data_IF_356172939807
#
_entry.id   IF_356172939807
#
_cell.length_a   1.000
_cell.length_b   1.000
_cell.length_c   1.000
_cell.angle_alpha   90.00
_cell.angle_beta   90.00
_cell.angle_gamma   90.00
#
_symmetry.space_group_name_H-M   'P 1'
#
loop_
_entity.id
_entity.type
_entity.pdbx_description
1 polymer ?
#
# COMPACT_ATOMS: atom_id res chain seq x y z
N UNK A 1 12.55 29.20 -62.49
CA UNK A 1 13.39 28.76 -61.39
C UNK A 1 12.01 28.61 -59.99
N UNK A 2 12.89 27.55 -59.25
CA UNK A 2 12.35 26.72 -58.26
C UNK A 2 11.13 27.71 -57.21
N UNK A 3 10.01 26.45 -57.32
CA UNK A 3 9.98 25.49 -56.81
C UNK A 3 9.44 25.96 -54.75
N UNK A 4 8.42 26.12 -54.39
CA UNK A 4 8.17 24.50 -53.34
C UNK A 4 6.48 25.29 -52.85
N UNK A 5 6.11 24.01 -52.98
CA UNK A 5 4.70 23.45 -52.14
C UNK A 5 4.94 23.08 -50.95
N UNK A 6 4.41 23.92 -50.13
CA UNK A 6 4.12 23.55 -49.04
C UNK A 6 3.41 22.69 -48.33
N UNK A 7 4.03 21.15 -48.63
CA UNK A 7 2.96 19.92 -48.12
C UNK A 7 2.46 20.33 -46.93
N UNK A 8 1.04 20.16 -46.19
CA UNK A 8 0.71 19.69 -45.08
C UNK A 8 0.99 18.50 -45.01
N UNK A 9 1.98 17.87 -43.58
CA UNK A 9 2.00 17.10 -42.83
C UNK A 9 0.66 15.58 -42.62
N UNK A 10 0.77 15.13 -43.38
CA UNK A 10 -0.26 13.61 -42.76
C UNK A 10 -0.25 13.48 -41.23
N UNK A 11 -1.81 14.41 -40.87
CA UNK A 11 -2.10 13.63 -39.53
C UNK A 11 -2.06 11.90 -39.77
N UNK A 12 -1.28 11.09 -39.40
CA UNK A 12 -1.03 9.79 -39.63
C UNK A 12 -0.69 9.20 -38.16
N UNK A 13 -1.34 9.14 -37.55
CA UNK A 13 -1.29 8.48 -35.90
C UNK A 13 -2.54 7.21 -35.89
N UNK A 14 -2.58 6.42 -36.97
CA UNK A 14 -3.31 5.13 -37.06
C UNK A 14 -2.81 4.43 -36.84
N UNK A 15 -2.17 3.28 -35.38
CA UNK A 15 -1.29 2.25 -35.51
C UNK A 15 -1.59 1.72 -34.53
N UNK A 16 -2.30 0.45 -34.47
CA UNK A 16 -2.82 -0.34 -32.96
C UNK A 16 -1.41 -0.56 -32.01
N UNK A 17 -2.28 -0.24 -30.58
CA UNK A 17 -0.77 -0.86 -29.91
C UNK A 17 -1.19 -0.34 -28.46
N UNK A 18 -2.19 -0.43 -28.17
CA UNK A 18 -2.54 -0.10 -26.29
C UNK A 18 -1.90 1.05 -25.80
N UNK A 19 -2.95 2.30 -25.90
CA UNK A 19 -2.47 2.97 -24.75
C UNK A 19 -2.59 2.41 -23.60
N UNK A 20 -1.70 1.75 -22.78
CA UNK A 20 -1.68 1.63 -21.51
C UNK A 20 -2.36 2.72 -20.36
N UNK A 21 -3.68 2.96 -20.28
CA UNK A 21 -4.13 4.18 -19.48
C UNK A 21 -3.45 3.76 -18.27
N UNK A 22 -3.10 5.23 -17.89
CA UNK A 22 -1.94 5.71 -16.86
C UNK A 22 -2.43 5.55 -15.50
N UNK A 23 -1.67 4.31 -14.92
CA UNK A 23 -1.88 3.99 -13.57
C UNK A 23 -1.80 5.12 -12.56
N UNK A 24 -3.42 5.34 -12.48
CA UNK A 24 -4.16 6.04 -11.21
C UNK A 24 -4.25 5.14 -10.09
N UNK A 25 -4.55 6.18 -9.10
CA UNK A 25 -4.43 6.32 -7.98
C UNK A 25 -5.69 6.99 -7.16
N UNK A 26 -6.40 5.83 -6.73
CA UNK A 26 -8.08 5.76 -6.33
C UNK A 26 -8.24 6.26 -4.43
N UNK A 27 -8.30 7.28 -4.20
CA UNK A 27 -8.61 7.92 -2.62
C UNK A 27 -10.11 8.10 -2.20
N UNK A 28 -10.10 7.58 -0.92
CA UNK A 28 -11.45 7.71 -0.79
C UNK A 28 -10.84 7.99 1.14
N UNK A 29 -12.22 8.10 1.88
CA UNK A 29 -12.66 7.94 3.48
C UNK A 29 -12.86 6.45 3.51
N UNK A 30 -13.73 5.93 2.61
CA UNK A 30 -14.30 4.98 2.62
C UNK A 30 -13.75 3.71 2.63
N UNK A 31 -13.62 2.53 3.25
CA UNK A 31 -12.79 1.23 3.58
C UNK A 31 -13.10 0.48 1.94
N UNK A 32 -14.49 0.61 1.48
CA UNK A 32 -15.02 0.14 0.14
C UNK A 32 -13.87 0.74 -1.01
N UNK A 33 -12.77 1.58 -0.65
CA UNK A 33 -12.70 2.08 -1.74
C UNK A 33 -11.34 1.27 -2.08
N UNK A 34 -11.04 0.29 -1.08
CA UNK A 34 -9.88 -1.15 -1.38
C UNK A 34 -10.52 -1.46 -3.13
N UNK A 35 -11.84 -2.00 -3.18
CA UNK A 35 -12.09 -3.18 -4.04
C UNK A 35 -11.79 -2.30 -5.55
N UNK A 36 -11.11 -0.78 -6.10
CA UNK A 36 -10.48 -0.45 -6.84
C UNK A 36 -9.27 -0.85 -7.24
N UNK A 37 -8.45 -1.72 -6.65
CA UNK A 37 -7.26 -2.35 -6.87
C UNK A 37 -7.53 -3.15 -7.77
N UNK A 38 -8.55 -3.88 -8.19
CA UNK A 38 -9.05 -4.61 -9.30
C UNK A 38 -9.63 -3.98 -10.80
N UNK A 39 -8.85 -2.78 -10.83
CA UNK A 39 -9.29 -2.17 -12.25
C UNK A 39 -8.01 -2.17 -12.79
N UNK A 40 -7.98 -2.11 -13.74
CA UNK A 40 -6.84 -2.74 -15.05
C UNK A 40 -6.16 -1.05 -14.97
N UNK A 41 -6.50 -0.16 -14.52
CA UNK A 41 -6.05 1.42 -14.71
C UNK A 41 -5.99 2.01 -13.19
N UNK A 42 -5.54 1.17 -12.39
CA UNK A 42 -5.35 1.38 -11.06
C UNK A 42 -4.36 0.96 -10.22
N UNK A 43 -3.12 1.17 -10.21
CA UNK A 43 -1.91 0.61 -9.51
C UNK A 43 -1.92 0.70 -7.70
N UNK A 44 -2.23 1.87 -7.41
CA UNK A 44 -2.77 2.25 -5.36
C UNK A 44 -3.92 2.59 -5.60
N UNK A 45 -4.11 1.90 -4.45
CA UNK A 45 -4.84 2.92 -3.38
C UNK A 45 -4.89 2.85 -1.98
N UNK A 46 -6.09 4.36 -2.00
CA UNK A 46 -5.72 5.14 -0.92
C UNK A 46 -6.77 5.10 0.28
N UNK A 47 -6.94 4.14 1.42
CA UNK A 47 -7.79 4.05 2.32
C UNK A 47 -7.54 5.13 3.38
N UNK A 48 -7.95 6.80 3.11
CA UNK A 48 -7.82 8.16 3.81
C UNK A 48 -8.08 7.34 5.51
N UNK A 49 -8.03 6.78 5.74
CA UNK A 49 -8.68 5.84 7.74
C UNK A 49 -8.13 6.89 8.51
N UNK A 50 -9.05 7.44 9.87
CA UNK A 50 -9.19 8.27 10.59
C UNK A 50 -8.98 6.97 12.01
N UNK A 51 -7.35 7.03 12.90
CA UNK A 51 -7.42 6.31 13.46
C UNK A 51 -7.85 7.01 14.93
N UNK A 52 -8.58 5.76 15.73
CA UNK A 52 -9.41 6.49 16.68
C UNK A 52 -8.21 6.68 18.05
N UNK A 53 -8.69 7.81 19.05
CA UNK A 53 -8.11 8.11 19.82
C UNK A 53 -7.36 7.18 20.77
N UNK A 54 -8.01 6.22 21.26
CA UNK A 54 -7.42 4.59 21.74
C UNK A 54 -6.79 3.90 21.35
N UNK A 55 -6.88 3.79 19.99
CA UNK A 55 -5.67 3.27 18.77
C UNK A 55 -4.78 4.13 18.98
N UNK A 56 -4.30 5.18 18.78
CA UNK A 56 -3.71 6.34 18.82
C UNK A 56 -2.86 6.12 20.75
N UNK A 57 -3.82 6.08 21.52
CA UNK A 57 -2.76 5.99 22.72
C UNK A 57 -2.36 4.67 23.07
N UNK A 58 -3.09 3.45 22.55
CA UNK A 58 -2.11 1.97 22.10
C UNK A 58 -1.32 2.13 21.74
N UNK A 59 -0.71 2.35 20.44
CA UNK A 59 -0.12 2.72 19.32
C UNK A 59 1.48 3.53 20.42
N UNK A 60 0.91 4.65 20.96
CA UNK A 60 2.01 5.33 21.70
C UNK A 60 2.45 4.85 23.03
N UNK A 61 1.37 4.01 24.24
CA UNK A 61 1.86 2.90 25.16
C UNK A 61 3.33 1.98 24.37
N UNK A 62 2.97 1.46 23.05
CA UNK A 62 3.94 0.66 22.79
C UNK A 62 4.73 0.79 22.18
N UNK A 63 4.86 1.90 21.83
CA UNK A 63 6.72 2.55 20.92
C UNK A 63 7.19 3.30 22.54
N UNK A 64 6.44 3.39 23.52
CA UNK A 64 7.19 4.13 24.78
C UNK A 64 7.59 2.62 25.32
N UNK A 65 7.19 1.48 25.19
CA UNK A 65 7.86 0.24 26.04
C UNK A 65 9.00 -0.57 25.03
N UNK A 66 8.44 -0.05 23.84
CA UNK A 66 9.15 -0.84 22.60
C UNK A 66 9.84 0.14 21.67
N UNK A 67 11.56 -0.17 21.40
CA UNK A 67 12.23 0.70 20.89
C UNK A 67 12.81 0.06 19.90
N UNK A 68 12.73 -1.08 19.29
CA UNK A 68 13.18 -1.71 17.99
C UNK A 68 12.60 -2.99 18.29
N UNK A 69 11.31 -3.00 17.39
CA UNK A 69 10.14 -3.63 17.38
C UNK A 69 10.30 -4.59 15.99
N UNK A 70 9.89 -5.82 15.57
CA UNK A 70 10.20 -6.40 14.47
C UNK A 70 9.41 -7.90 14.71
N UNK A 71 8.47 -7.76 13.96
CA UNK A 71 7.81 -9.44 13.43
C UNK A 71 7.30 -9.56 12.68
N UNK A 72 7.48 -10.80 11.99
CA UNK A 72 6.91 -11.22 10.94
C UNK A 72 6.58 -12.64 10.82
N UNK A 73 5.00 -12.92 10.42
CA UNK A 73 4.43 -14.23 10.58
C UNK A 73 3.28 -14.32 9.54
N UNK A 74 2.94 -15.64 9.36
CA UNK A 74 1.78 -16.10 8.28
C UNK A 74 0.52 -16.43 9.33
N UNK A 75 -0.84 -15.62 9.14
CA UNK A 75 -1.97 -15.43 9.88
C UNK A 75 -2.88 -15.98 9.00
N UNK A 76 -4.32 -16.48 9.61
CA UNK A 76 -5.56 -16.41 9.25
C UNK A 76 -6.14 -15.25 9.46
N UNK A 77 -7.43 -15.08 9.14
CA UNK A 77 -8.14 -14.08 9.87
C UNK A 77 -8.78 -14.43 11.08
N UNK A 78 -8.66 -15.96 11.34
CA UNK A 78 -9.28 -16.29 12.74
C UNK A 78 -8.07 -16.83 13.39
N UNK A 79 -6.87 -16.92 12.86
CA UNK A 79 -5.81 -17.22 14.04
C UNK A 79 -4.90 -15.68 14.35
N UNK A 80 -5.04 -14.32 13.23
CA UNK A 80 -4.54 -13.39 13.36
C UNK A 80 -4.59 -12.24 14.95
N UNK A 81 -5.66 -12.48 15.69
CA UNK A 81 -5.78 -11.77 16.96
C UNK A 81 -4.53 -12.40 18.25
N UNK A 82 -4.60 -13.80 17.81
CA UNK A 82 -3.91 -14.36 18.85
C UNK A 82 -2.58 -14.33 18.87
N UNK A 83 -2.25 -14.37 17.45
CA UNK A 83 -0.51 -14.45 16.64
C UNK A 83 -0.25 -13.18 17.22
N UNK A 84 -1.64 -11.75 17.01
CA UNK A 84 -0.83 -10.47 16.88
C UNK A 84 -0.44 -9.90 18.36
N UNK A 85 -1.59 -10.16 19.54
CA UNK A 85 -1.44 -9.99 20.61
C UNK A 85 -0.45 -10.88 21.32
N UNK A 86 -0.17 -11.75 21.21
CA UNK A 86 1.29 -12.58 21.55
C UNK A 86 2.28 -12.34 21.22
N UNK A 87 2.60 -11.33 19.93
CA UNK A 87 3.57 -10.64 19.32
C UNK A 87 3.75 -9.19 20.19
N UNK A 88 2.75 -8.79 20.21
CA UNK A 88 2.73 -7.26 20.97
C UNK A 88 3.07 -8.02 22.46
N UNK A 89 2.37 -8.84 23.33
CA UNK A 89 3.07 -8.80 24.21
C UNK A 89 1.50 -8.75 25.15
N UNK A 90 0.59 -8.25 24.62
CA UNK A 90 -0.34 -7.79 24.67
C UNK A 90 -1.51 -9.32 25.75
N UNK A 91 -1.70 -8.69 26.87
CA UNK A 91 -2.66 -9.68 27.57
C UNK A 91 -4.10 -9.22 27.52
N UNK A 92 -4.63 -8.07 27.17
CA UNK A 92 -6.05 -7.98 27.16
C UNK A 92 -6.58 -7.26 25.82
N UNK A 93 -6.18 -8.01 24.90
CA UNK A 93 -6.54 -7.53 23.12
C UNK A 93 -6.85 -6.37 23.29
N UNK A 94 -5.44 -5.47 22.99
CA UNK A 94 -5.68 -4.30 22.61
C UNK A 94 -5.96 -3.72 20.98
N UNK A 95 -6.41 -2.33 21.62
CA UNK A 95 -7.22 -1.64 20.09
C UNK A 95 -5.97 -1.73 18.96
N UNK A 96 -4.64 -1.91 19.32
CA UNK A 96 -3.59 -1.99 18.52
C UNK A 96 -3.90 -3.46 17.53
N UNK A 97 -3.87 -4.82 18.37
CA UNK A 97 -4.15 -6.44 18.23
C UNK A 97 -5.67 -6.45 17.23
N UNK A 98 -6.33 -6.05 17.63
CA UNK A 98 -7.87 -5.86 17.05
C UNK A 98 -7.78 -4.68 15.89
N UNK A 99 -6.90 -4.39 15.58
CA UNK A 99 -7.05 -3.01 14.29
C UNK A 99 -6.24 -3.93 13.56
N UNK A 100 -4.87 -4.40 13.62
CA UNK A 100 -4.59 -5.22 13.01
C UNK A 100 -5.10 -6.48 12.24
N UNK A 101 -5.95 -7.10 13.21
CA UNK A 101 -6.70 -7.86 12.73
C UNK A 101 -7.53 -8.11 12.12
N UNK A 102 -8.61 -6.75 11.94
CA UNK A 102 -9.34 -6.20 11.35
C UNK A 102 -8.89 -6.08 9.53
N UNK A 103 -7.60 -5.68 9.44
CA UNK A 103 -6.86 -5.41 8.14
C UNK A 103 -6.58 -6.71 7.90
N UNK A 104 -6.41 -7.83 8.75
CA UNK A 104 -5.62 -8.61 7.85
C UNK A 104 -7.09 -9.38 7.82
N UNK A 105 -8.09 -9.31 8.32
CA UNK A 105 -9.53 -10.47 7.41
C UNK A 105 -9.76 -9.62 6.34
N UNK A 106 -10.01 -7.75 6.62
CA UNK A 106 -10.17 -7.33 5.04
C UNK A 106 -9.47 -7.70 4.38
N UNK A 107 -7.91 -7.98 4.01
CA UNK A 107 -6.80 -8.70 3.72
C UNK A 107 -7.63 -9.51 2.43
N UNK A 108 -7.61 -10.41 3.33
CA UNK A 108 -7.67 -12.14 2.82
C UNK A 108 -9.71 -12.20 2.37
N UNK A 109 -10.32 -11.34 2.81
CA UNK A 109 -11.69 -11.57 2.00
C UNK A 109 -11.37 -10.56 0.69
N UNK A 110 -10.89 -9.56 0.79
CA UNK A 110 -10.56 -8.72 -0.64
C UNK A 110 -9.82 -9.51 -2.10
N UNK A 111 -8.87 -10.20 -1.70
CA UNK A 111 -8.29 -11.32 -2.31
C UNK A 111 -8.51 -12.64 -2.32
N UNK A 112 -9.33 -12.91 -1.42
CA UNK A 112 -10.11 -14.20 -1.17
C UNK A 112 -9.15 -14.96 -1.01
N UNK A 113 -8.24 -14.97 -0.25
CA UNK A 113 -7.03 -15.50 0.10
C UNK A 113 -7.41 -16.23 1.99
N UNK A 114 -6.91 -17.56 1.43
CA UNK A 114 -7.16 -18.17 3.27
C UNK A 114 -6.16 -17.56 4.30
N UNK A 115 -4.92 -17.08 3.79
CA UNK A 115 -3.84 -16.44 4.92
C UNK A 115 -2.86 -14.97 3.85
N UNK A 116 -2.50 -14.59 5.00
CA UNK A 116 -1.56 -13.40 4.49
C UNK A 116 -0.15 -13.51 5.47
N UNK A 117 0.60 -12.75 4.55
CA UNK A 117 1.79 -12.88 5.95
C UNK A 117 2.10 -11.37 6.17
N UNK A 118 2.05 -11.22 7.52
CA UNK A 118 2.13 -10.19 7.96
C UNK A 118 3.54 -9.88 8.70
N UNK A 119 3.72 -8.67 8.36
CA UNK A 119 5.32 -8.09 8.90
C UNK A 119 4.71 -6.92 9.95
N UNK A 120 5.11 -6.57 11.29
CA UNK A 120 5.11 -5.26 11.78
C UNK A 120 6.66 -5.09 12.16
N UNK A 121 7.13 -3.79 12.05
CA UNK A 121 8.41 -2.72 12.57
C UNK A 121 8.25 -1.26 12.77
N UNK A 122 9.11 -1.48 13.89
CA UNK A 122 9.25 0.06 14.08
C UNK A 122 10.52 0.49 13.31
N UNK A 123 10.34 1.87 12.52
CA UNK A 123 11.20 2.07 12.26
C UNK A 123 12.46 3.48 11.94
N UNK A 124 13.58 3.23 12.34
CA UNK A 124 14.15 4.53 12.53
C UNK A 124 14.84 5.25 11.25
N UNK A 125 14.87 4.33 10.09
CA UNK A 125 15.08 4.99 8.90
C UNK A 125 14.20 4.20 7.84
N UNK A 126 14.86 4.74 6.17
CA UNK A 126 14.13 4.28 5.14
C UNK A 126 14.29 2.71 4.90
N UNK A 127 13.44 2.00 5.03
CA UNK A 127 13.88 -0.12 4.54
C UNK A 127 14.46 0.38 3.50
N UNK A 128 13.57 1.12 2.51
CA UNK A 128 14.39 1.27 0.79
C UNK A 128 14.38 2.45 0.65
N UNK A 129 16.10 2.69 0.65
CA UNK A 129 16.46 4.25 0.37
C UNK A 129 15.71 4.61 -0.68
N UNK A 130 16.07 3.80 -1.71
CA UNK A 130 15.44 3.69 -3.33
C UNK A 130 14.02 3.88 -3.72
N UNK A 131 13.45 4.25 -5.10
CA UNK A 131 12.15 3.44 -4.97
C UNK A 131 12.63 2.59 -6.18
N UNK A 132 11.54 1.58 -5.62
CA UNK A 132 10.97 0.38 -6.40
C UNK A 132 9.81 -0.19 -7.28
N UNK A 133 9.85 -0.53 -7.98
CA UNK A 133 8.60 -1.52 -8.17
C UNK A 133 8.65 -2.55 -7.45
N UNK A 134 7.07 -3.24 -6.86
CA UNK A 134 7.27 -4.15 -5.62
C UNK A 134 6.93 -5.96 -7.00
N UNK A 135 7.42 -6.66 -6.38
CA UNK A 135 7.40 -7.65 -7.08
C UNK A 135 6.75 -8.76 -6.28
N UNK A 136 5.70 -8.17 -5.85
CA UNK A 136 4.72 -9.03 -4.86
C UNK A 136 3.01 -8.75 -5.82
N UNK A 137 2.41 -9.18 -5.44
CA UNK A 137 0.99 -9.70 -6.97
C UNK A 137 0.05 -7.93 -5.90
N UNK A 138 0.30 -7.88 -4.54
CA UNK A 138 -0.59 -6.82 -4.02
C UNK A 138 0.15 -6.82 -2.73
N UNK A 139 0.38 -5.44 -1.98
CA UNK A 139 0.24 -5.24 -0.49
C UNK A 139 -0.69 -4.69 0.38
N UNK A 140 -1.19 -4.64 1.60
CA UNK A 140 -1.51 -3.68 1.90
C UNK A 140 -0.60 -3.39 3.17
N UNK A 141 -0.07 -2.18 2.91
CA UNK A 141 0.45 -1.01 3.84
C UNK A 141 0.13 0.29 4.82
N UNK A 142 0.30 0.13 5.81
CA UNK A 142 -0.45 0.78 6.67
C UNK A 142 0.56 1.77 7.50
N UNK A 143 0.57 2.94 8.25
CA UNK A 143 1.46 3.58 9.21
C UNK A 143 0.37 3.94 10.54
N UNK A 144 0.64 3.41 11.19
CA UNK A 144 0.00 3.53 12.58
C UNK A 144 0.42 5.36 13.11
N UNK A 145 1.61 5.40 13.64
CA UNK A 145 2.40 6.85 13.67
C UNK A 145 3.98 6.80 13.06
N UNK A 146 4.45 8.41 13.11
CA UNK A 146 5.32 8.84 11.97
C UNK A 146 5.21 8.72 10.44
N UNK A 147 6.05 9.17 9.95
CA UNK A 147 6.24 9.17 8.39
C UNK A 147 5.50 8.34 8.09
N UNK A 148 4.61 8.56 7.08
CA UNK A 148 4.41 7.25 6.21
C UNK A 148 5.39 6.99 4.79
N UNK A 149 4.89 6.07 4.03
CA UNK A 149 5.36 5.91 2.74
C UNK A 149 5.25 6.62 1.62
N UNK A 150 6.19 6.92 1.10
CA UNK A 150 6.36 7.86 -0.16
C UNK A 150 6.42 6.88 -1.39
N UNK A 151 5.12 7.49 -2.37
CA UNK A 151 5.66 7.24 -3.28
C UNK A 151 5.07 7.86 -4.65
N UNK A 152 5.59 7.28 -6.05
CA UNK A 152 5.32 8.45 -7.49
C UNK A 152 4.82 8.01 -8.35
N UNK A 153 3.79 9.09 -8.72
CA UNK A 153 2.58 8.63 -9.55
C UNK A 153 3.40 8.32 -11.31
N UNK A 154 2.70 7.15 -11.59
CA UNK A 154 3.25 6.47 -12.93
C UNK A 154 4.29 7.42 -13.83
N UNK A 155 3.26 8.91 -13.65
CA UNK A 155 4.10 9.79 -14.88
C UNK A 155 5.56 10.48 -14.58
N UNK A 156 5.53 10.26 -13.11
CA UNK A 156 7.28 11.15 -12.61
C UNK A 156 7.98 9.67 -12.44
N UNK A 157 7.92 8.60 -12.61
CA UNK A 157 9.02 7.78 -12.44
C UNK A 157 9.63 7.06 -14.02
N UNK A 158 11.27 7.67 -13.16
CA UNK A 158 12.01 7.44 -14.09
C UNK A 158 12.74 6.25 -13.69
N UNK A 159 12.16 4.95 -15.28
CA UNK A 159 12.66 3.50 -14.88
C UNK A 159 13.85 3.63 -15.00
N UNK A 160 14.42 3.91 -15.18
CA UNK A 160 15.85 3.88 -15.56
C UNK A 160 16.91 4.44 -14.01
N UNK A 161 16.36 5.00 -13.14
CA UNK A 161 16.75 5.45 -11.99
C UNK A 161 16.20 4.54 -11.09
N UNK A 162 15.12 3.72 -10.62
CA UNK A 162 14.59 2.67 -9.93
C UNK A 162 15.68 1.84 -9.47
N UNK A 163 15.97 1.16 -7.91
CA UNK A 163 16.63 0.67 -7.10
C UNK A 163 16.16 -1.35 -7.64
#
# INVERSE_FOLDING_TARGET
MNSLNLAHPPNDNSVNGREVEIGGVMKSGEPRVLTNIYREDTNIVVWQRKLSGTLRQAVDGFLKANTNFETSMTVTPQSALLSVSEALGDTDQSELSENITELVDMFCCLFEIKRAGLRLAILDRAMCPKFHADKVPCRLVTTFQGVATEWLPHQAVNRSKLG
#
